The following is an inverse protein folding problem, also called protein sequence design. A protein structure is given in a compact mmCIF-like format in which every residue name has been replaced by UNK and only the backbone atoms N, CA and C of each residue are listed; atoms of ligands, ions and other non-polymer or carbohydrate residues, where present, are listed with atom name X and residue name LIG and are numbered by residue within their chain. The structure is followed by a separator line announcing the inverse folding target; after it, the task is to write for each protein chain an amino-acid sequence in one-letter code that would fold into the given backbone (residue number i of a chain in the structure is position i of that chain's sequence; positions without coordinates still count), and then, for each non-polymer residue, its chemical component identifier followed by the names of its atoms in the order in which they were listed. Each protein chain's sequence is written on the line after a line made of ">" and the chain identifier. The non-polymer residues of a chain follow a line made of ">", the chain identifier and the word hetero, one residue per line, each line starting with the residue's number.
data_IF_455855705896
#
_entry.id   IF_455855705896
#
_cell.length_a   1.000
_cell.length_b   1.000
_cell.length_c   1.000
_cell.angle_alpha   90.00
_cell.angle_beta   90.00
_cell.angle_gamma   90.00
#
_symmetry.space_group_name_H-M   'P 1'
#
loop_
_entity.id
_entity.type
_entity.pdbx_description
1 polymer ?
#
# COMPACT_ATOMS: atom_id res chain seq x y z
N UNK A 1 -19.11 -0.87 13.75
CA UNK A 1 -19.75 -0.67 12.53
C UNK A 1 -18.09 -1.02 11.77
N UNK A 2 -18.21 -1.61 10.54
CA UNK A 2 -16.74 -1.84 9.82
C UNK A 2 -16.46 -0.61 9.01
N UNK A 3 -15.63 -0.08 8.63
CA UNK A 3 -15.30 0.96 7.61
C UNK A 3 -14.09 0.01 6.52
N UNK A 4 -14.29 0.95 5.02
CA UNK A 4 -13.23 0.72 4.51
C UNK A 4 -12.44 1.42 4.09
N UNK A 5 -11.23 1.75 4.43
CA UNK A 5 -10.10 2.55 4.72
C UNK A 5 -9.38 2.38 3.24
N UNK A 6 -8.51 3.49 2.55
CA UNK A 6 -7.48 3.19 1.75
C UNK A 6 -6.58 4.25 2.41
N UNK A 7 -5.46 3.79 3.01
CA UNK A 7 -3.86 4.58 3.06
C UNK A 7 -3.35 4.56 1.87
N UNK A 8 -2.94 5.79 1.83
CA UNK A 8 -1.74 6.25 0.83
C UNK A 8 -0.23 6.70 1.50
N UNK A 9 0.84 5.70 0.73
CA UNK A 9 2.39 6.21 1.21
C UNK A 9 2.58 7.03 -0.22
N UNK A 10 3.39 8.01 -0.14
CA UNK A 10 4.40 8.57 -0.86
C UNK A 10 5.39 7.61 -1.36
N UNK A 11 5.87 7.17 -0.58
CA UNK A 11 7.27 6.08 -0.25
C UNK A 11 7.35 5.27 -1.10
N UNK A 12 8.42 4.18 -1.80
CA UNK A 12 8.24 3.14 -2.03
C UNK A 12 8.19 2.20 -0.68
N UNK A 13 7.07 1.22 -1.21
CA UNK A 13 6.86 0.15 -0.10
C UNK A 13 7.55 -1.04 -0.24
N UNK A 14 8.92 -1.17 -1.12
CA UNK A 14 9.75 -1.94 -1.42
C UNK A 14 11.06 -1.43 -0.76
N UNK A 15 10.95 -0.25 0.07
CA UNK A 15 12.07 -0.03 0.78
C UNK A 15 11.91 0.60 2.28
N UNK A 16 12.58 0.15 3.05
CA UNK A 16 12.24 0.64 4.51
C UNK A 16 12.48 2.47 4.46
N UNK A 17 11.13 2.51 5.13
CA UNK A 17 10.97 3.90 5.73
C UNK A 17 10.11 4.43 7.04
N UNK A 18 10.09 4.98 7.50
CA UNK A 18 9.46 5.12 9.04
C UNK A 18 7.94 5.49 8.81
N UNK A 19 7.48 6.30 7.85
CA UNK A 19 6.02 6.54 7.37
C UNK A 19 5.73 4.86 6.66
N UNK A 20 6.23 4.24 6.30
CA UNK A 20 5.69 2.80 5.65
C UNK A 20 5.37 1.92 6.49
N UNK A 21 6.54 1.94 7.55
CA UNK A 21 6.27 1.52 8.78
C UNK A 21 4.88 2.06 10.00
N UNK A 22 5.04 3.07 10.04
CA UNK A 22 3.94 3.61 10.93
C UNK A 22 1.97 3.32 9.81
N UNK A 23 2.41 3.43 8.48
CA UNK A 23 0.96 2.94 7.45
C UNK A 23 0.69 1.39 8.17
N UNK A 24 1.67 0.85 7.46
CA UNK A 24 1.79 -0.61 8.29
C UNK A 24 0.96 -0.89 9.25
N UNK A 25 1.51 -0.11 10.31
CA UNK A 25 1.20 -0.30 11.80
C UNK A 25 -0.30 0.37 11.93
N UNK A 26 -1.02 1.18 11.45
CA UNK A 26 -2.35 1.71 11.48
C UNK A 26 -2.67 1.04 10.61
N UNK A 27 -2.63 0.07 9.38
CA UNK A 27 -3.46 -0.39 8.52
C UNK A 27 -3.71 -1.67 9.67
N UNK A 28 -2.50 -2.59 9.90
CA UNK A 28 -2.95 -3.93 10.97
C UNK A 28 -3.91 -2.98 11.83
N UNK A 29 -3.54 -2.37 12.77
CA UNK A 29 -4.39 -2.04 13.38
C UNK A 29 -6.23 -1.72 13.66
N UNK A 30 -6.02 -1.36 12.31
CA UNK A 30 -7.67 -1.27 11.94
C UNK A 30 -8.23 -2.11 11.71
N UNK A 31 -7.63 -3.52 10.75
CA UNK A 31 -7.61 -4.65 10.20
C UNK A 31 -8.26 -5.62 11.68
N UNK A 32 -7.59 -5.44 12.50
CA UNK A 32 -7.49 -6.42 13.69
C UNK A 32 -8.90 -6.02 14.43
N UNK A 33 -9.33 -4.35 14.38
CA UNK A 33 -10.55 -3.39 15.01
C UNK A 33 -12.00 -3.79 13.53
N UNK A 34 -11.53 -4.90 12.74
CA UNK A 34 -12.19 -5.57 11.48
C UNK A 34 -12.45 -4.06 10.69
N UNK A 35 -12.20 -3.64 10.46
CA UNK A 35 -12.02 -2.36 9.20
C UNK A 35 -11.54 -3.76 7.88
N UNK A 36 -11.55 -3.09 6.77
CA UNK A 36 -11.11 -3.54 5.56
C UNK A 36 -10.16 -2.42 5.09
N UNK A 37 -9.10 -2.67 5.05
CA UNK A 37 -7.67 -1.72 5.02
C UNK A 37 -6.93 -1.66 3.58
N UNK A 38 -6.87 -1.16 3.05
CA UNK A 38 -5.82 -1.49 1.81
C UNK A 38 -4.88 -0.37 1.93
N UNK A 39 -3.83 -0.64 1.73
CA UNK A 39 -2.35 0.82 1.15
C UNK A 39 -2.00 0.36 -0.02
N UNK A 40 -2.33 1.90 -0.66
CA UNK A 40 -1.45 2.18 -2.14
C UNK A 40 -0.24 2.98 -1.74
N UNK A 41 0.90 2.51 -2.53
CA UNK A 41 2.17 3.00 -2.37
C UNK A 41 2.58 3.16 -3.71
N UNK A 42 3.88 3.67 -3.83
CA UNK A 42 4.49 3.12 -5.01
C UNK A 42 6.03 2.11 -4.80
N UNK A 43 6.28 1.38 -5.68
CA UNK A 43 7.57 0.41 -5.26
C UNK A 43 8.53 0.71 -6.13
N UNK A 44 9.92 0.20 -5.76
CA UNK A 44 10.83 0.00 -7.04
C UNK A 44 10.99 -1.65 -7.37
N UNK A 45 10.11 -2.25 -7.49
CA UNK A 45 10.15 -3.36 -7.33
C UNK A 45 9.43 -3.91 -8.72
N UNK A 46 9.87 -4.61 -9.84
CA UNK A 46 8.68 -4.69 -10.79
C UNK A 46 7.37 -5.67 -10.49
N UNK A 47 8.48 -7.15 -9.36
CA UNK A 47 7.38 -7.95 -8.94
C UNK A 47 5.87 -7.42 -8.58
N UNK A 48 6.56 -6.05 -7.36
CA UNK A 48 5.28 -5.61 -6.56
C UNK A 48 4.33 -4.91 -7.46
N UNK A 49 4.94 -4.22 -9.14
CA UNK A 49 3.90 -3.18 -9.78
C UNK A 49 3.06 -4.44 -10.33
N UNK A 50 3.45 -5.36 -10.99
CA UNK A 50 2.67 -6.33 -12.00
C UNK A 50 1.60 -7.31 -11.01
N UNK A 51 1.83 -7.51 -9.48
CA UNK A 51 1.17 -7.80 -7.93
C UNK A 51 0.10 -6.71 -8.44
N UNK A 52 0.41 -5.61 -7.73
CA UNK A 52 -0.54 -4.20 -7.50
C UNK A 52 -1.18 -4.23 -9.05
N UNK A 53 -0.88 -4.32 -10.08
CA UNK A 53 -1.75 -4.15 -11.90
C UNK A 53 -2.68 -5.03 -11.58
N UNK A 54 -2.65 -6.58 -11.08
CA UNK A 54 -3.46 -7.57 -11.53
C UNK A 54 -4.75 -7.49 -10.36
N UNK A 55 -3.90 -7.33 -9.30
CA UNK A 55 -4.72 -7.29 -8.17
C UNK A 55 -6.42 -5.72 -8.31
N UNK A 56 -5.37 -4.59 -9.33
CA UNK A 56 -6.56 -3.50 -9.35
C UNK A 56 -7.92 -4.36 -10.80
N UNK A 57 -6.50 -5.02 -11.60
CA UNK A 57 -8.01 -5.37 -12.62
C UNK A 57 -9.05 -6.59 -11.98
N UNK A 58 -8.60 -7.06 -10.85
CA UNK A 58 -8.91 -8.34 -10.39
C UNK A 58 -10.20 -7.66 -9.51
N UNK A 59 -9.94 -6.55 -8.99
CA UNK A 59 -10.71 -6.42 -7.62
C UNK A 59 -10.67 -6.70 -6.38
N UNK A 60 -9.44 -7.72 -6.31
CA UNK A 60 -8.82 -8.34 -5.47
C UNK A 60 -8.83 -7.48 -3.98
N UNK A 61 -9.07 -7.82 -2.73
CA UNK A 61 -8.50 -7.28 -1.42
C UNK A 61 -7.00 -7.64 -0.95
N UNK A 62 -6.07 -7.27 -2.00
CA UNK A 62 -4.83 -6.87 -1.02
C UNK A 62 -4.55 -6.01 -0.08
N UNK A 63 -3.91 -6.61 0.41
CA UNK A 63 -3.61 -5.57 1.78
C UNK A 63 -2.87 -4.19 0.93
N UNK A 64 -1.87 -4.21 0.37
CA UNK A 64 -0.86 -3.65 -0.34
C UNK A 64 -0.62 -3.43 -1.61
N UNK A 65 -1.38 -2.77 -2.12
CA UNK A 65 -1.34 -2.71 -4.00
C UNK A 65 -0.73 -1.71 -3.97
N UNK A 66 1.14 -1.68 -5.34
CA UNK A 66 1.91 -1.34 -5.52
C UNK A 66 1.16 -0.23 -6.97
N UNK A 67 1.07 0.53 -6.99
CA UNK A 67 0.70 1.61 -8.27
C UNK A 67 1.74 2.03 -9.27
N UNK A 68 2.70 2.20 -8.72
CA UNK A 68 3.67 2.59 -9.80
C UNK A 68 4.76 2.81 -9.56
N UNK A 69 5.97 2.98 -10.11
CA UNK A 69 7.53 3.33 -9.57
C UNK A 69 7.73 4.19 -9.03
N UNK A 70 8.44 4.45 -7.92
CA UNK A 70 9.01 5.13 -7.19
C UNK A 70 9.63 6.31 -7.77
N UNK A 71 9.50 7.38 -7.82
CA UNK A 71 10.31 8.23 -8.75
C UNK A 71 10.90 9.34 -7.74
N UNK A 72 12.25 9.59 -7.90
CA UNK A 72 12.87 10.75 -6.72
C UNK A 72 12.64 11.96 -7.42
N UNK A 73 12.25 12.39 -6.39
CA UNK A 73 11.96 13.94 -6.23
C UNK A 73 13.35 15.14 -5.99
N UNK A 74 13.69 15.35 -7.55
CA UNK A 74 15.07 16.30 -7.63
C UNK A 74 14.30 17.05 -6.92
N UNK A 75 15.25 17.97 -5.50
CA UNK A 75 15.21 18.97 -4.69
C UNK A 75 15.68 20.24 -5.58
#
# INVERSE_FOLDING_TARGET
>A
MSLRVCLVSPFAWSQPHDVNEHVAGVAAGLRELGHHVTVLAPSSRAADLLAGRRALLDGADAEVIALGPAVPISR
#
